data_IF_830788887248
#
_entry.id   IF_830788887248
#
_cell.length_a   1.000
_cell.length_b   1.000
_cell.length_c   1.000
_cell.angle_alpha   90.00
_cell.angle_beta   90.00
_cell.angle_gamma   90.00
#
_symmetry.space_group_name_H-M   'P 1'
#
loop_
_entity.id
_entity.type
_entity.pdbx_description
1 polymer ?
#
# COMPACT_ATOMS: atom_id res chain seq x y z
N UNK A 1 -24.91 21.86 -10.84
CA UNK A 1 -24.69 20.24 -10.10
C UNK A 1 -23.28 20.96 -9.01
N UNK A 2 -23.69 19.59 -7.49
CA UNK A 2 -22.42 20.13 -6.27
C UNK A 2 -21.38 18.97 -6.40
N UNK A 3 -21.06 19.41 -6.45
CA UNK A 3 -19.66 18.29 -5.86
C UNK A 3 -19.58 17.64 -4.64
N UNK A 4 -19.99 16.01 -4.72
CA UNK A 4 -20.11 15.74 -3.33
C UNK A 4 -19.00 14.85 -2.58
N UNK A 5 -18.19 14.19 -3.66
CA UNK A 5 -17.58 13.51 -3.54
C UNK A 5 -15.48 14.25 -4.86
N UNK A 6 -14.80 13.84 -4.42
CA UNK A 6 -13.73 14.08 -4.87
C UNK A 6 -12.29 12.78 -4.57
N UNK A 7 -12.28 11.90 -5.11
CA UNK A 7 -11.57 11.35 -5.44
C UNK A 7 -9.72 11.42 -6.15
N UNK A 8 -8.30 11.64 -5.18
CA UNK A 8 -7.69 11.89 -5.61
C UNK A 8 -6.69 10.64 -5.60
N UNK A 9 -6.43 10.39 -7.33
CA UNK A 9 -5.64 8.96 -7.03
C UNK A 9 -4.77 9.61 -8.66
N UNK A 10 -4.00 8.33 -8.85
CA UNK A 10 -3.35 8.26 -9.86
C UNK A 10 -1.70 8.84 -9.70
N UNK A 11 -0.62 8.56 -10.05
CA UNK A 11 0.70 9.21 -9.36
C UNK A 11 0.61 9.50 -7.95
N UNK A 12 0.79 11.01 -7.74
CA UNK A 12 1.04 11.69 -6.62
C UNK A 12 0.15 12.62 -6.56
N UNK A 13 -1.08 12.91 -6.08
CA UNK A 13 -2.08 13.81 -5.85
C UNK A 13 -1.42 14.67 -5.47
N UNK A 14 -0.37 14.38 -4.13
CA UNK A 14 -0.14 15.64 -3.39
C UNK A 14 1.14 16.20 -3.99
N UNK A 15 1.40 16.03 -5.03
CA UNK A 15 2.56 16.68 -6.07
C UNK A 15 1.70 17.58 -6.98
N UNK A 16 0.56 17.29 -7.08
CA UNK A 16 -0.50 18.44 -7.93
C UNK A 16 -0.84 19.65 -7.23
N UNK A 17 -0.42 20.54 -8.10
CA UNK A 17 -0.51 21.99 -7.65
C UNK A 17 -2.52 22.07 -8.17
N UNK A 18 -3.33 21.24 -8.74
CA UNK A 18 -4.25 22.07 -9.25
C UNK A 18 -4.98 20.99 -7.67
N UNK A 19 -4.40 19.75 -7.35
CA UNK A 19 -5.00 19.03 -6.28
C UNK A 19 -5.06 20.14 -5.00
N UNK A 20 -4.15 21.19 -4.86
CA UNK A 20 -3.83 22.45 -3.68
C UNK A 20 -4.85 23.25 -4.02
N UNK A 21 -5.10 23.92 -4.99
CA UNK A 21 -5.69 25.13 -5.65
C UNK A 21 -7.48 24.27 -5.32
N UNK A 22 -7.91 23.41 -6.03
CA UNK A 22 -8.95 22.60 -5.87
C UNK A 22 -9.62 22.58 -4.44
N UNK A 23 -8.71 22.51 -3.11
CA UNK A 23 -9.23 22.04 -2.04
C UNK A 23 -9.17 23.55 -1.44
N UNK A 24 -8.35 24.34 -1.60
CA UNK A 24 -8.40 25.65 -1.27
C UNK A 24 -10.14 26.34 -1.52
N UNK A 25 -9.95 26.32 -3.04
CA UNK A 25 -11.48 26.77 -3.62
C UNK A 25 -12.64 26.16 -3.03
N UNK A 26 -12.35 24.68 -2.72
CA UNK A 26 -13.66 24.48 -1.98
C UNK A 26 -14.17 25.11 -0.30
N UNK A 27 -12.80 25.24 0.16
CA UNK A 27 -13.21 25.75 1.53
C UNK A 27 -13.01 27.36 1.60
N UNK A 28 -12.99 27.92 0.84
CA UNK A 28 -12.89 29.63 0.42
C UNK A 28 -14.69 29.39 0.38
N UNK A 29 -15.27 28.87 -0.44
CA UNK A 29 -16.82 28.70 -1.08
C UNK A 29 -17.71 27.83 0.12
N UNK A 30 -17.00 27.48 1.44
CA UNK A 30 -17.71 27.03 2.41
C UNK A 30 -18.05 25.79 2.31
N UNK A 31 -17.99 25.15 1.32
CA UNK A 31 -18.47 23.80 1.33
C UNK A 31 -17.76 22.33 1.89
N UNK A 32 -16.48 22.91 2.37
CA UNK A 32 -15.90 21.53 2.89
C UNK A 32 -16.72 20.31 3.59
N UNK A 33 -17.63 20.93 4.27
CA UNK A 33 -18.41 19.90 4.99
C UNK A 33 -19.61 19.32 4.38
N UNK A 34 -19.93 19.73 2.51
CA UNK A 34 -20.63 18.40 2.28
C UNK A 34 -19.73 17.48 0.95
N UNK A 35 -18.32 17.54 1.10
CA UNK A 35 -17.25 17.08 0.24
C UNK A 35 -16.68 15.97 0.70
N UNK A 36 -17.04 14.75 0.77
CA UNK A 36 -16.12 13.79 0.53
C UNK A 36 -14.59 13.75 0.25
N UNK A 37 -13.72 14.10 0.69
CA UNK A 37 -12.30 13.70 -0.07
C UNK A 37 -11.85 12.52 0.28
N UNK A 38 -11.33 11.90 -0.88
CA UNK A 38 -10.66 10.66 -0.99
C UNK A 38 -9.38 10.31 -1.50
N UNK A 39 -8.69 9.69 -0.99
CA UNK A 39 -6.96 9.67 -1.20
C UNK A 39 -6.67 8.38 -1.43
N UNK A 40 -5.86 7.86 -2.68
CA UNK A 40 -4.85 7.36 -2.47
C UNK A 40 -3.52 7.88 -2.74
N UNK A 41 -2.88 7.98 -1.77
CA UNK A 41 -1.15 8.38 -1.98
C UNK A 41 -0.21 7.79 -1.34
N UNK A 42 1.10 8.02 -1.54
CA UNK A 42 1.84 7.06 -1.26
C UNK A 42 2.41 7.69 0.09
N UNK A 43 1.46 8.94 0.73
CA UNK A 43 2.40 9.85 2.63
C UNK A 43 3.68 9.87 2.48
N UNK A 44 4.66 9.69 1.49
CA UNK A 44 5.94 10.04 1.91
C UNK A 44 6.02 11.82 1.90
N UNK A 45 5.20 12.52 1.18
CA UNK A 45 5.21 13.75 1.99
C UNK A 45 3.88 14.65 2.44
N UNK A 46 3.91 14.66 3.17
CA UNK A 46 2.30 15.71 3.61
C UNK A 46 2.52 17.55 3.38
N UNK A 47 3.63 17.61 3.06
CA UNK A 47 3.98 19.41 2.92
C UNK A 47 4.55 19.19 1.32
N UNK A 48 3.77 20.13 0.87
CA UNK A 48 3.60 21.00 -0.72
C UNK A 48 3.78 22.10 -0.86
N UNK A 49 3.95 22.84 -1.53
CA UNK A 49 3.83 24.35 -2.09
C UNK A 49 3.62 25.29 -0.59
N UNK A 50 4.36 25.14 0.06
CA UNK A 50 4.09 25.85 1.26
C UNK A 50 2.83 25.58 2.72
N UNK A 51 2.14 24.09 2.07
CA UNK A 51 1.09 23.85 2.85
C UNK A 51 1.42 22.37 3.16
N UNK A 52 0.42 22.63 4.95
CA UNK A 52 0.44 20.65 5.13
C UNK A 52 -1.24 20.36 4.67
N UNK A 53 -0.89 19.00 4.22
CA UNK A 53 -2.47 18.21 3.70
C UNK A 53 -3.00 18.25 5.26
N UNK A 54 -3.05 18.41 6.33
CA UNK A 54 -3.66 18.03 7.58
C UNK A 54 -4.27 19.44 8.25
N UNK A 55 -3.33 20.09 8.17
CA UNK A 55 -2.99 21.67 9.26
C UNK A 55 -3.66 22.59 8.19
N UNK A 56 -3.78 23.01 7.21
CA UNK A 56 -3.73 23.55 5.93
C UNK A 56 -5.47 22.97 5.08
N UNK A 57 -5.40 21.86 4.98
CA UNK A 57 -6.79 21.34 4.08
C UNK A 57 -7.48 20.66 4.62
N UNK A 58 -7.46 19.61 5.64
CA UNK A 58 -7.91 17.98 6.04
C UNK A 58 -8.89 18.55 7.41
N UNK A 59 -8.83 19.29 8.06
CA UNK A 59 -8.84 20.14 9.44
C UNK A 59 -10.00 21.04 9.32
N UNK A 60 -10.13 21.68 7.36
CA UNK A 60 -11.14 21.89 7.63
C UNK A 60 -12.59 20.91 6.60
N UNK A 61 -12.25 19.69 6.18
CA UNK A 61 -12.95 18.78 6.07
C UNK A 61 -13.51 17.59 7.18
N UNK A 62 -14.72 17.67 7.32
CA UNK A 62 -15.30 16.91 7.93
C UNK A 62 -15.44 15.21 7.52
N UNK A 63 -15.27 15.25 6.46
CA UNK A 63 -15.64 13.44 5.94
C UNK A 63 -14.21 13.98 4.64
N UNK A 64 -12.58 12.74 4.99
CA UNK A 64 -12.00 12.45 4.33
C UNK A 64 -11.55 11.02 4.76
N UNK A 65 -11.02 10.05 3.41
CA UNK A 65 -10.60 9.08 3.92
C UNK A 65 -8.78 9.15 2.79
N UNK A 66 -8.14 8.62 3.72
CA UNK A 66 -6.95 8.25 3.26
C UNK A 66 -6.29 6.71 3.02
N UNK A 67 -6.25 6.40 1.73
CA UNK A 67 -5.42 4.86 1.54
C UNK A 67 -4.04 5.24 1.27
N UNK A 68 -2.99 4.85 2.42
CA UNK A 68 -2.11 5.29 2.54
C UNK A 68 -0.74 4.50 2.33
N UNK A 69 -0.45 4.32 0.90
CA UNK A 69 0.20 2.54 0.03
C UNK A 69 1.55 2.57 0.74
N UNK A 70 1.56 1.35 0.97
CA UNK A 70 2.78 0.89 1.58
C UNK A 70 2.91 -0.67 0.81
N UNK A 71 4.24 -1.25 0.72
CA UNK A 71 4.60 -2.35 0.06
C UNK A 71 5.15 -3.27 0.90
N UNK A 72 5.55 -2.58 2.01
CA UNK A 72 6.84 -3.50 2.70
C UNK A 72 7.33 -2.51 3.76
N UNK A 73 7.44 -2.68 4.94
CA UNK A 73 8.40 -1.85 6.12
C UNK A 73 9.66 -2.29 6.06
N UNK A 74 10.31 -1.08 6.72
CA UNK A 74 12.00 -0.77 6.70
C UNK A 74 12.44 -0.78 5.54
N UNK A 75 13.56 -1.56 5.33
CA UNK A 75 14.19 -1.47 4.00
C UNK A 75 14.23 -2.62 3.20
N UNK A 76 13.00 -3.34 3.01
CA UNK A 76 12.14 -4.13 2.09
C UNK A 76 11.18 -2.94 1.70
N UNK A 77 10.68 -2.30 2.70
CA UNK A 77 9.64 -1.08 1.61
C UNK A 77 10.30 0.08 0.68
N UNK A 78 11.79 0.31 1.59
CA UNK A 78 12.46 1.42 0.98
C UNK A 78 13.30 0.81 -0.59
N UNK A 79 12.90 -0.73 -0.56
CA UNK A 79 13.93 -1.58 -1.49
C UNK A 79 12.63 -1.40 -2.91
N UNK A 80 11.27 -1.50 -2.33
CA UNK A 80 10.48 -1.92 -3.29
C UNK A 80 9.68 -0.32 -3.64
N UNK A 81 9.95 0.49 -2.91
CA UNK A 81 9.63 1.84 -3.20
C UNK A 81 10.86 3.05 -3.52
N UNK A 82 11.34 2.69 -4.69
CA UNK A 82 12.74 4.00 -4.52
C UNK A 82 11.99 5.21 -3.85
N UNK A 83 13.02 5.66 -3.04
CA UNK A 83 13.09 6.83 -2.66
C UNK A 83 12.32 7.30 -1.35
N UNK A 84 11.19 5.81 -0.81
CA UNK A 84 10.57 5.85 0.43
C UNK A 84 12.00 6.25 1.54
N UNK A 85 11.03 6.73 2.16
CA UNK A 85 12.30 7.24 3.42
C UNK A 85 10.87 6.61 4.95
N UNK A 86 11.30 5.02 5.37
CA UNK A 86 10.39 4.09 5.80
C UNK A 86 9.94 5.64 7.31
N UNK A 87 11.08 5.77 7.82
CA UNK A 87 11.02 6.31 9.18
C UNK A 87 10.02 7.91 9.09
N UNK A 88 10.04 8.38 7.84
CA UNK A 88 9.73 9.96 7.76
C UNK A 88 8.16 9.68 7.26
N UNK A 89 8.01 8.70 6.31
CA UNK A 89 6.63 8.26 5.87
C UNK A 89 5.88 7.67 7.32
N UNK A 90 6.03 6.77 8.10
CA UNK A 90 5.74 6.52 9.23
C UNK A 90 5.33 7.39 10.12
N UNK A 91 6.65 8.49 10.32
CA UNK A 91 5.89 9.66 10.90
C UNK A 91 4.57 11.12 10.50
N UNK A 92 4.60 11.10 9.07
CA UNK A 92 3.84 11.24 8.63
C UNK A 92 2.04 10.64 8.87
N UNK A 93 1.84 9.56 8.91
CA UNK A 93 1.05 8.55 9.11
C UNK A 93 0.22 8.68 10.35
N UNK A 94 1.53 9.16 11.44
CA UNK A 94 1.26 8.71 13.31
C UNK A 94 0.50 10.30 13.14
N UNK A 95 1.42 11.09 12.30
CA UNK A 95 0.88 12.70 12.33
C UNK A 95 -0.59 12.92 11.35
N UNK A 96 -1.25 12.29 10.70
CA UNK A 96 -2.08 11.94 10.18
C UNK A 96 -3.02 11.78 11.18
N UNK A 97 -2.67 10.50 11.69
CA UNK A 97 -3.91 9.99 12.54
C UNK A 97 -4.36 11.01 13.97
N UNK A 98 -3.49 11.94 14.16
CA UNK A 98 -4.04 13.14 15.52
C UNK A 98 -5.38 13.47 14.46
N UNK A 99 -5.50 13.48 12.91
CA UNK A 99 -6.60 14.50 12.80
C UNK A 99 -7.99 13.43 12.26
N UNK A 100 -8.06 11.61 12.49
CA UNK A 100 -8.63 11.13 12.22
C UNK A 100 -9.86 11.01 13.53
N UNK A 101 -11.35 11.35 13.05
CA UNK A 101 -12.04 10.30 14.54
C UNK A 101 -12.75 9.41 14.33
N UNK A 102 -12.22 8.73 15.68
CA UNK A 102 -12.94 6.98 15.81
C UNK A 102 -14.31 6.84 15.80
N UNK A 103 -14.71 7.98 16.11
CA UNK A 103 -16.43 7.76 15.69
C UNK A 103 -17.05 8.05 15.04
N UNK A 104 -16.46 8.66 13.77
CA UNK A 104 -16.62 9.17 12.48
C UNK A 104 -16.20 8.29 11.17
N UNK A 105 -17.11 6.83 10.59
CA UNK A 105 -16.44 6.15 9.47
C UNK A 105 -15.88 6.64 8.57
N UNK A 106 -16.38 7.85 8.57
CA UNK A 106 -15.97 8.89 7.12
C UNK A 106 -14.71 9.82 7.15
N UNK A 107 -14.19 9.58 8.44
CA UNK A 107 -13.07 10.27 8.68
C UNK A 107 -12.10 9.40 9.46
N UNK A 108 -11.38 8.77 8.04
CA UNK A 108 -10.39 7.49 8.26
C UNK A 108 -9.36 7.31 7.55
N UNK A 109 -8.08 6.62 7.78
CA UNK A 109 -7.20 6.33 6.99
C UNK A 109 -6.84 5.21 7.62
N UNK A 110 -6.32 4.19 6.11
CA UNK A 110 -5.99 2.85 5.97
C UNK A 110 -4.59 2.41 5.56
N UNK A 111 -4.14 1.56 6.08
CA UNK A 111 -3.05 1.42 4.82
C UNK A 111 -3.02 0.38 4.02
N UNK A 112 -2.69 0.84 2.93
CA UNK A 112 -2.82 -0.07 0.99
C UNK A 112 -1.88 -0.74 0.72
N UNK A 113 -1.92 -1.90 1.46
CA UNK A 113 -0.39 -2.77 1.04
C UNK A 113 -0.85 -3.54 -0.55
N UNK A 114 0.10 -3.70 -0.39
CA UNK A 114 0.14 -4.41 -2.55
C UNK A 114 1.52 -5.15 -2.10
N UNK A 115 1.00 -6.70 -2.10
CA UNK A 115 2.20 -7.83 -1.84
C UNK A 115 2.71 -7.68 -3.03
N UNK A 116 3.94 -7.93 -2.85
CA UNK A 116 4.70 -8.20 -3.56
C UNK A 116 5.93 -9.63 -3.47
N UNK A 117 7.14 -9.77 -4.14
CA UNK A 117 7.15 -10.54 -4.31
C UNK A 117 8.48 -10.68 -3.05
N UNK A 118 9.34 -9.59 -2.51
CA UNK A 118 10.14 -9.07 -1.32
C UNK A 118 9.07 -8.88 -0.32
N UNK A 119 8.03 -8.09 -0.48
CA UNK A 119 6.81 -7.80 0.14
C UNK A 119 6.46 -9.32 1.15
N UNK A 120 6.52 -10.12 0.67
CA UNK A 120 6.12 -11.88 1.26
C UNK A 120 6.54 -12.12 2.34
N UNK A 121 8.16 -11.48 2.20
CA UNK A 121 8.88 -11.33 3.81
C UNK A 121 8.56 -10.76 4.78
N UNK A 122 8.09 -9.75 4.23
CA UNK A 122 7.30 -8.71 5.66
C UNK A 122 6.70 -8.48 5.89
N UNK A 123 5.46 -9.52 5.48
CA UNK A 123 4.17 -9.66 6.11
C UNK A 123 3.35 -9.84 7.70
N UNK A 124 4.27 -10.28 8.55
CA UNK A 124 4.44 -10.01 9.84
C UNK A 124 4.52 -8.84 10.40
N UNK A 125 5.53 -8.26 9.82
CA UNK A 125 6.47 -6.55 10.18
C UNK A 125 4.67 -5.50 9.86
N UNK A 126 4.11 -6.03 8.56
CA UNK A 126 2.88 -5.54 7.96
C UNK A 126 1.67 -5.64 9.34
N UNK A 127 1.73 -6.31 10.09
CA UNK A 127 0.34 -6.24 10.91
C UNK A 127 0.88 -6.13 11.79
N UNK A 128 2.31 -5.83 12.33
CA UNK A 128 2.57 -5.36 13.61
C UNK A 128 2.21 -3.61 13.34
N UNK A 129 2.53 -3.23 12.10
CA UNK A 129 2.50 -1.93 11.74
C UNK A 129 0.97 -1.93 11.96
N UNK A 130 0.00 -1.84 11.14
CA UNK A 130 -1.29 -2.13 11.41
C UNK A 130 -1.74 -2.00 13.27
N UNK A 131 -1.28 -2.92 13.69
CA UNK A 131 -1.40 -3.24 15.21
C UNK A 131 -0.57 -1.82 16.04
N UNK A 132 0.02 -1.50 15.42
CA UNK A 132 0.85 -0.33 16.23
C UNK A 132 -0.13 0.85 15.88
N UNK A 133 -0.09 1.14 14.62
CA UNK A 133 -1.54 2.09 14.57
C UNK A 133 -2.85 2.27 14.73
N UNK A 134 -3.13 1.08 14.97
CA UNK A 134 -4.42 0.52 15.13
C UNK A 134 -5.46 1.07 13.98
N UNK A 135 -5.12 1.36 12.69
CA UNK A 135 -5.91 1.19 11.36
C UNK A 135 -5.69 -0.12 10.53
N UNK A 136 -6.55 0.10 9.99
CA UNK A 136 -6.83 -1.31 8.87
C UNK A 136 -5.76 -1.44 7.73
N UNK A 137 -6.03 -2.49 7.46
CA UNK A 137 -4.49 -2.96 6.59
C UNK A 137 -5.39 -3.67 5.25
N UNK A 138 -5.69 -3.13 4.40
CA UNK A 138 -6.32 -3.25 3.08
C UNK A 138 -5.58 -3.38 2.34
N UNK A 139 -5.27 -4.53 1.15
CA UNK A 139 -4.75 -6.15 0.89
C UNK A 139 -4.64 -6.54 0.19
N UNK A 140 -3.76 -6.41 -1.18
CA UNK A 140 -3.68 -6.97 -2.51
C UNK A 140 -2.74 -7.51 -2.91
N UNK A 141 -2.38 -7.88 -3.92
CA UNK A 141 -1.31 -8.58 -4.46
C UNK A 141 -1.11 -7.95 -6.10
N UNK A 142 0.49 -7.86 -6.35
CA UNK A 142 0.61 -7.61 -7.60
C UNK A 142 -0.20 -8.72 -9.11
N UNK A 143 -0.93 -7.91 -9.58
CA UNK A 143 -1.30 -8.66 -10.80
C UNK A 143 -0.20 -8.77 -11.70
N UNK A 144 -0.34 -9.74 -12.24
CA UNK A 144 0.90 -10.18 -13.76
C UNK A 144 -0.60 -10.41 -14.32
N UNK A 145 -0.65 -9.49 -15.69
CA UNK A 145 -0.80 -9.87 -17.24
C UNK A 145 -0.38 -9.69 -18.11
N UNK A 146 1.41 -10.08 -17.78
CA UNK A 146 2.10 -10.54 -18.98
C UNK A 146 3.34 -11.07 -17.56
N UNK A 147 4.60 -11.54 -18.33
CA UNK A 147 5.40 -12.68 -18.48
C UNK A 147 6.54 -12.08 -17.19
N UNK A 148 6.54 -10.51 -17.90
CA UNK A 148 7.56 -9.50 -17.21
C UNK A 148 7.48 -9.32 -15.58
N UNK A 149 6.38 -8.99 -15.22
CA UNK A 149 6.42 -8.85 -13.56
C UNK A 149 7.33 -9.30 -12.79
N UNK A 150 8.41 -8.69 -12.15
CA UNK A 150 9.10 -9.41 -11.52
C UNK A 150 8.96 -9.32 -10.15
N UNK A 151 7.93 -8.51 -9.74
CA UNK A 151 7.51 -8.07 -8.43
C UNK A 151 6.37 -9.26 -8.30
N UNK A 152 5.82 -9.82 -9.27
CA UNK A 152 4.59 -10.42 -8.96
C UNK A 152 4.94 -11.98 -8.02
N UNK A 153 3.95 -12.08 -6.49
CA UNK A 153 4.81 -13.26 -5.71
C UNK A 153 3.87 -14.27 -6.32
N UNK A 154 2.76 -14.64 -7.26
CA UNK A 154 2.76 -15.65 -8.17
C UNK A 154 3.24 -16.32 -8.82
N UNK A 155 4.83 -15.70 -8.88
CA UNK A 155 5.82 -16.45 -10.10
C UNK A 155 6.68 -17.71 -9.21
N UNK A 156 6.71 -17.14 -7.71
CA UNK A 156 7.67 -17.63 -6.68
C UNK A 156 6.94 -19.67 -6.59
N UNK A 157 8.00 -20.86 -6.19
CA UNK A 157 7.27 -21.81 -6.60
C UNK A 157 6.09 -21.72 -4.85
N UNK A 158 4.77 -22.66 -5.71
CA UNK A 158 3.93 -22.78 -4.24
C UNK A 158 4.20 -23.33 -3.33
N UNK A 159 5.23 -23.89 -2.99
CA UNK A 159 6.10 -24.43 -1.39
C UNK A 159 6.51 -23.65 -0.99
N UNK A 160 7.43 -23.05 -1.91
CA UNK A 160 7.72 -21.69 -1.15
C UNK A 160 7.08 -20.73 -0.50
N UNK A 161 6.23 -19.83 -1.49
CA UNK A 161 4.99 -19.15 -1.23
C UNK A 161 4.02 -19.48 0.01
N UNK A 162 3.82 -20.80 0.08
CA UNK A 162 2.59 -21.55 0.79
C UNK A 162 3.42 -21.49 1.86
N UNK A 163 4.63 -21.74 2.32
CA UNK A 163 5.75 -21.82 3.70
C UNK A 163 5.29 -20.31 4.26
N UNK A 164 5.98 -19.46 3.38
CA UNK A 164 6.13 -18.33 3.79
C UNK A 164 5.11 -17.57 4.37
N UNK A 165 3.89 -17.53 3.69
CA UNK A 165 2.27 -17.38 4.11
C UNK A 165 2.07 -17.97 5.01
N UNK A 166 2.23 -19.30 5.28
CA UNK A 166 1.56 -20.17 6.86
C UNK A 166 2.52 -19.89 7.97
N UNK A 167 3.76 -19.53 7.79
CA UNK A 167 4.65 -19.34 8.61
C UNK A 167 4.02 -17.67 9.22
N UNK A 168 3.73 -16.66 8.18
CA UNK A 168 3.24 -15.51 8.75
C UNK A 168 1.54 -15.17 9.15
N UNK A 169 1.17 -16.17 8.84
CA UNK A 169 -0.07 -16.67 9.66
C UNK A 169 -0.30 -16.71 10.96
N UNK A 170 0.57 -18.46 11.05
CA UNK A 170 1.30 -18.50 12.48
C UNK A 170 2.00 -17.84 13.42
N UNK A 171 2.55 -16.94 12.90
CA UNK A 171 3.27 -15.49 13.27
C UNK A 171 1.93 -14.99 14.59
N UNK A 172 0.89 -14.36 13.01
CA UNK A 172 0.24 -13.03 13.08
C UNK A 172 -1.20 -13.51 13.80
N UNK A 173 -1.67 -14.67 13.76
CA UNK A 173 -2.78 -15.00 14.08
C UNK A 173 -3.72 -14.38 15.32
N UNK A 174 -2.78 -14.17 16.47
CA UNK A 174 -2.94 -14.06 17.83
C UNK A 174 -3.12 -12.02 17.82
N UNK A 175 -2.86 -11.48 16.35
CA UNK A 175 -3.62 -10.51 16.21
C UNK A 175 -4.75 -10.13 15.62
N UNK A 176 -5.26 -11.52 15.00
CA UNK A 176 -6.50 -10.96 14.12
C UNK A 176 -7.59 -10.12 14.49
N UNK A 177 -8.05 -9.60 14.38
CA UNK A 177 -8.77 -8.24 14.33
C UNK A 177 -9.49 -7.76 13.16
N UNK A 178 -10.42 -7.34 13.22
CA UNK A 178 -11.31 -6.57 12.04
C UNK A 178 -10.59 -5.54 11.64
N UNK A 179 -9.31 -5.00 11.68
CA UNK A 179 -8.36 -4.32 10.75
C UNK A 179 -7.62 -5.21 9.89
N UNK A 180 -7.71 -6.57 10.11
CA UNK A 180 -6.47 -7.48 9.55
C UNK A 180 -7.59 -8.49 8.98
N UNK A 181 -8.52 -8.31 9.00
CA UNK A 181 -9.66 -9.15 8.02
C UNK A 181 -9.49 -9.40 6.58
N UNK A 182 -9.23 -8.25 6.18
CA UNK A 182 -8.81 -8.11 4.27
C UNK A 182 -7.67 -8.98 4.12
N UNK A 183 -6.63 -8.82 4.78
CA UNK A 183 -5.14 -9.74 4.66
C UNK A 183 -5.47 -10.59 5.04
N UNK A 184 -6.24 -11.80 5.92
CA UNK A 184 -5.81 -12.94 6.08
C UNK A 184 -6.82 -13.37 5.04
N UNK A 185 -7.96 -12.81 4.19
CA UNK A 185 -8.54 -13.45 3.13
C UNK A 185 -7.42 -13.12 1.90
N UNK A 186 -6.93 -12.22 1.82
CA UNK A 186 -6.27 -11.86 0.90
C UNK A 186 -5.03 -13.13 0.80
N UNK A 187 -4.58 -14.02 2.14
CA UNK A 187 -3.69 -14.93 1.79
C UNK A 187 -4.13 -15.53 1.34
N UNK A 188 -5.30 -16.29 1.72
CA UNK A 188 -6.05 -17.49 1.44
C UNK A 188 -6.29 -17.45 -0.19
N UNK A 189 -6.76 -16.08 -0.51
CA UNK A 189 -7.35 -16.18 -2.29
C UNK A 189 -5.81 -16.23 -2.98
N UNK A 190 -4.47 -15.72 -2.43
CA UNK A 190 -2.81 -15.95 -3.37
C UNK A 190 -3.04 -17.57 -3.24
N UNK A 191 -3.22 -18.24 -2.39
CA UNK A 191 -2.83 -19.93 -2.34
C UNK A 191 -3.29 -20.70 -3.30
N UNK A 192 -4.66 -20.47 -3.28
CA UNK A 192 -5.82 -20.72 -4.43
C UNK A 192 -5.59 -20.39 -5.37
N UNK A 193 -5.23 -18.83 -5.91
CA UNK A 193 -5.28 -18.65 -7.17
C UNK A 193 -3.92 -19.28 -8.25
N UNK A 194 -2.30 -19.05 -7.14
CA UNK A 194 -1.44 -19.74 -7.25
C UNK A 194 -1.78 -21.32 -7.80
N UNK A 195 -2.31 -21.67 -7.19
CA UNK A 195 -3.01 -23.70 -7.77
C UNK A 195 -3.56 -23.66 -8.64
N UNK A 196 -4.45 -22.65 -9.01
CA UNK A 196 -5.19 -22.81 -10.13
C UNK A 196 -4.18 -22.69 -11.36
N UNK A 197 -3.45 -21.41 -11.39
CA UNK A 197 -2.50 -20.72 -12.20
C UNK A 197 -1.70 -21.90 -12.72
N UNK A 198 -0.67 -22.69 -12.08
CA UNK A 198 -0.11 -23.52 -12.12
C UNK A 198 -0.90 -24.70 -12.79
N UNK A 199 -2.04 -25.04 -12.98
CA UNK A 199 -3.45 -25.75 -13.56
C UNK A 199 -3.19 -25.49 -15.17
N UNK A 200 -3.57 -23.96 -15.08
CA UNK A 200 -3.88 -23.58 -16.25
C UNK A 200 -2.72 -23.06 -16.87
N UNK A 201 -1.56 -22.56 -16.40
CA UNK A 201 -0.56 -22.44 -17.82
C UNK A 201 0.88 -23.43 -18.03
N UNK A 202 0.80 -24.10 -17.30
CA UNK A 202 1.65 -25.61 -16.91
C UNK A 202 3.18 -24.85 -16.74
N UNK A 203 4.08 -26.25 -16.38
CA UNK A 203 5.64 -25.68 -15.68
C UNK A 203 6.55 -25.16 -16.65
N UNK A 204 6.33 -24.64 -18.26
CA UNK A 204 7.33 -24.21 -18.80
C UNK A 204 7.02 -22.70 -19.04
N UNK A 205 5.60 -22.25 -18.52
CA UNK A 205 4.91 -20.41 -18.59
C UNK A 205 6.07 -20.34 -17.59
N UNK A 206 5.49 -20.83 -15.90
CA UNK A 206 6.25 -20.54 -14.92
C UNK A 206 7.55 -20.66 -14.62
N UNK A 207 8.10 -21.68 -15.70
CA UNK A 207 9.85 -21.40 -15.38
C UNK A 207 10.54 -19.78 -16.06
N UNK A 208 9.32 -19.96 -17.72
CA UNK A 208 10.10 -18.52 -18.10
C UNK A 208 9.77 -17.45 -17.45
N UNK A 209 8.59 -17.60 -16.52
CA UNK A 209 8.13 -16.14 -15.60
C UNK A 209 9.08 -16.14 -14.57
N UNK A 210 10.18 -17.13 -13.99
CA UNK A 210 10.89 -17.20 -12.90
C UNK A 210 12.47 -16.76 -13.32
N UNK A 211 12.63 -16.70 -14.35
CA UNK A 211 14.10 -16.71 -15.26
C UNK A 211 14.10 -15.50 -15.07
N UNK A 212 12.45 -14.40 -15.82
CA UNK A 212 12.50 -12.67 -16.35
C UNK A 212 12.35 -12.52 -15.21
N UNK A 213 11.63 -12.53 -14.07
CA UNK A 213 11.65 -11.88 -13.05
C UNK A 213 12.81 -12.09 -11.89
N UNK A 214 13.71 -12.91 -12.06
CA UNK A 214 15.07 -12.84 -11.70
C UNK A 214 15.92 -11.91 -12.45
N UNK A 215 16.06 -11.88 -13.81
CA UNK A 215 16.81 -10.65 -14.76
C UNK A 215 16.66 -9.42 -14.56
N UNK A 216 15.16 -9.48 -13.97
CA UNK A 216 14.41 -8.07 -13.77
C UNK A 216 15.08 -7.35 -12.40
N UNK A 217 14.95 -8.55 -11.51
CA UNK A 217 14.90 -7.78 -10.31
C UNK A 217 16.80 -8.01 -10.50
N UNK A 218 17.57 -8.45 -10.89
CA UNK A 218 18.95 -8.31 -11.44
C UNK A 218 19.63 -6.98 -11.89
N UNK A 219 18.54 -6.48 -12.86
CA UNK A 219 18.58 -5.19 -13.51
C UNK A 219 18.17 -4.09 -12.58
N UNK A 220 16.90 -4.22 -11.98
CA UNK A 220 16.47 -3.04 -10.82
C UNK A 220 17.44 -2.90 -10.60
N UNK A 221 18.26 -3.84 -9.49
CA UNK A 221 19.31 -3.62 -8.43
C UNK A 221 20.43 -2.96 -8.76
N UNK A 222 21.45 -3.28 -10.21
CA UNK A 222 21.91 -2.76 -10.91
C UNK A 222 21.93 -0.81 -10.79
N UNK A 223 20.74 -0.73 -11.64
CA UNK A 223 20.21 1.01 -11.60
C UNK A 223 19.73 1.50 -10.19
N UNK A 224 19.12 0.86 -9.18
CA UNK A 224 19.45 1.38 -8.20
C UNK A 224 20.82 1.58 -7.35
N UNK A 225 21.47 0.57 -7.55
CA UNK A 225 22.63 0.35 -7.03
C UNK A 225 22.34 -0.09 -5.33
N UNK A 226 21.22 -1.22 -5.45
CA UNK A 226 20.63 -2.45 -4.30
C UNK A 226 20.86 -3.32 -4.72
N UNK A 227 20.60 -4.44 -3.71
CA UNK A 227 20.74 -5.60 -3.63
C UNK A 227 20.18 -6.40 -2.91
N UNK A 228 19.04 -6.94 -3.87
CA UNK A 228 17.82 -7.96 -2.96
C UNK A 228 18.50 -8.74 -1.60
N UNK A 229 19.34 -9.38 -2.15
CA UNK A 229 20.13 -10.44 -1.33
C UNK A 229 20.59 -9.92 0.37
N UNK A 230 20.54 -8.59 0.44
CA UNK A 230 21.21 -8.04 1.45
C UNK A 230 20.00 -7.30 2.36
N UNK A 231 18.79 -7.62 1.81
CA UNK A 231 17.58 -6.92 2.42
C UNK A 231 16.72 -8.09 3.34
#
# INVERSE_FOLDING_TARGET
KRITELYWCGGEPLMWKIHWTAMERIKELGYPHKVLARYNSNMSRINFYGKNLFDDILKYFPNFQICASIDGTGQIGEYIRTGLKYDEWKENIKYGLKFVDKTNAWKRMQLDLTITMPGLFDLENMVLLSNELNIELLTKQVFNFSNDNAMAPLFMPYEIMSEIIDNAREKTIKYKNKNLHNFFNQLDEMQQQKRNNELVYGEEEYKKGQINGKREIERLDRIRGTDIKKI
#
